data_IF_042098920087
#
_entry.id   IF_042098920087
#
_cell.length_a   1.000
_cell.length_b   1.000
_cell.length_c   1.000
_cell.angle_alpha   90.00
_cell.angle_beta   90.00
_cell.angle_gamma   90.00
#
_symmetry.space_group_name_H-M   'P 1'
#
loop_
_entity.id
_entity.type
_entity.pdbx_description
1 polymer ?
#
# COMPACT_ATOMS: atom_id res chain seq x y z
N UNK A 1 1.48 0.61 10.93
CA UNK A 1 1.52 1.47 11.69
C UNK A 1 0.98 2.38 10.20
N UNK A 2 0.55 3.49 10.06
CA UNK A 2 0.35 4.77 9.52
C UNK A 2 0.33 6.11 10.29
N UNK A 3 0.64 7.14 9.42
CA UNK A 3 0.41 8.28 9.54
C UNK A 3 -0.30 9.34 8.77
N UNK A 4 -0.67 10.22 9.11
CA UNK A 4 -1.36 11.22 7.99
C UNK A 4 -1.13 12.84 8.27
N UNK A 5 -0.18 13.86 7.82
CA UNK A 5 0.55 14.67 7.93
C UNK A 5 -0.43 16.25 7.20
N UNK A 6 -1.47 16.69 7.73
CA UNK A 6 -1.67 17.80 7.04
C UNK A 6 -0.87 18.94 6.52
N UNK A 7 -0.51 19.14 5.72
CA UNK A 7 0.25 19.90 5.04
C UNK A 7 0.18 21.57 4.70
N UNK A 8 -1.83 21.73 4.44
CA UNK A 8 -2.08 22.99 4.61
C UNK A 8 -3.76 22.14 4.87
N UNK A 9 -4.51 23.78 4.28
CA UNK A 9 -5.69 22.95 4.42
C UNK A 9 -6.83 22.19 3.85
N UNK A 10 -6.21 22.13 2.37
CA UNK A 10 -6.75 21.25 1.17
C UNK A 10 -5.34 20.31 1.02
N UNK A 11 -4.32 20.07 1.68
CA UNK A 11 -3.54 19.65 1.26
C UNK A 11 -3.25 18.49 2.26
N UNK A 12 -2.98 17.25 2.42
CA UNK A 12 -2.89 16.11 3.12
C UNK A 12 -1.80 15.20 2.68
N UNK A 13 -0.73 14.44 3.40
CA UNK A 13 0.04 13.50 3.04
C UNK A 13 -0.25 12.24 4.31
N UNK A 14 -0.31 11.12 3.65
CA UNK A 14 -0.70 9.65 4.09
C UNK A 14 0.43 8.97 3.81
N UNK A 15 1.13 8.68 4.90
CA UNK A 15 2.35 7.14 5.20
C UNK A 15 1.61 5.93 5.91
N UNK A 16 2.30 4.85 5.51
CA UNK A 16 2.32 3.61 5.83
C UNK A 16 2.43 2.24 5.96
N UNK A 17 3.50 2.01 7.07
CA UNK A 17 4.33 0.67 6.89
C UNK A 17 3.45 -0.41 7.43
N UNK A 18 3.69 -2.06 6.75
CA UNK A 18 3.46 -2.91 7.25
C UNK A 18 4.16 -3.71 7.34
N UNK A 19 3.81 -4.80 8.24
CA UNK A 19 4.68 -6.00 8.32
C UNK A 19 3.89 -7.36 8.36
N UNK A 20 3.54 -8.48 8.25
CA UNK A 20 2.68 -9.64 8.37
C UNK A 20 3.90 -11.12 8.37
N UNK A 21 3.69 -11.72 9.49
CA UNK A 21 4.05 -13.21 9.50
C UNK A 21 3.29 -14.23 9.75
N UNK A 22 3.84 -14.68 8.86
CA UNK A 22 3.07 -16.30 8.49
C UNK A 22 3.36 -17.41 9.00
N UNK A 23 3.30 -18.32 10.05
CA UNK A 23 4.09 -19.57 10.50
C UNK A 23 2.92 -20.58 10.35
N UNK A 24 3.74 -21.93 10.25
CA UNK A 24 2.43 -23.05 10.06
C UNK A 24 2.80 -24.02 11.00
N UNK A 25 1.78 -24.26 11.31
CA UNK A 25 1.36 -25.38 12.78
C UNK A 25 1.59 -27.02 12.45
N UNK A 26 2.43 -27.76 12.48
CA UNK A 26 2.02 -28.94 11.95
C UNK A 26 3.52 -29.73 12.49
N UNK A 27 3.60 -31.00 12.91
CA UNK A 27 4.73 -32.29 12.98
C UNK A 27 5.42 -32.30 11.49
N UNK A 28 5.40 -31.48 10.94
CA UNK A 28 6.47 -31.46 9.96
C UNK A 28 7.46 -30.54 10.06
N UNK A 29 7.62 -29.91 11.00
CA UNK A 29 8.36 -28.63 10.81
C UNK A 29 10.03 -28.64 9.96
N UNK A 30 10.48 -30.24 10.08
CA UNK A 30 12.04 -30.72 9.90
C UNK A 30 11.88 -30.49 8.33
N UNK A 31 11.72 -29.89 7.64
CA UNK A 31 11.52 -29.84 5.94
C UNK A 31 11.73 -28.86 5.38
N UNK A 32 11.11 -27.92 5.67
CA UNK A 32 10.49 -26.43 4.59
C UNK A 32 10.59 -25.53 5.46
N UNK A 33 11.21 -24.97 6.51
CA UNK A 33 10.69 -23.85 7.44
C UNK A 33 9.78 -23.32 7.67
N UNK A 34 9.69 -22.85 9.22
CA UNK A 34 8.45 -22.63 10.00
C UNK A 34 7.67 -21.29 9.69
N UNK A 35 8.36 -20.40 9.18
CA UNK A 35 8.07 -18.90 9.12
C UNK A 35 8.66 -17.81 7.93
N UNK A 36 7.56 -17.60 7.30
CA UNK A 36 8.08 -16.48 6.28
C UNK A 36 7.37 -14.78 6.95
N UNK A 37 8.42 -13.76 6.92
CA UNK A 37 7.86 -12.53 6.86
C UNK A 37 7.80 -11.42 5.68
N UNK A 38 6.89 -10.19 5.98
CA UNK A 38 6.61 -9.80 4.75
C UNK A 38 6.19 -8.92 5.04
N UNK A 39 6.70 -7.44 4.24
CA UNK A 39 6.46 -6.42 4.35
C UNK A 39 5.72 -5.16 3.33
N UNK A 40 5.47 -4.37 3.80
CA UNK A 40 4.74 -3.35 2.57
C UNK A 40 4.75 -2.22 2.68
N UNK A 41 4.87 -0.71 2.46
CA UNK A 41 4.51 0.21 2.48
C UNK A 41 3.89 1.29 1.33
N UNK A 42 3.24 2.61 1.75
CA UNK A 42 2.54 3.33 0.80
C UNK A 42 2.48 4.88 1.49
N UNK A 43 2.46 5.24 0.37
CA UNK A 43 2.82 7.02 0.37
C UNK A 43 1.69 7.92 -0.31
N UNK A 44 0.99 8.60 0.29
CA UNK A 44 -0.36 9.33 -0.68
C UNK A 44 -0.17 10.48 -0.24
N UNK A 45 -0.48 11.20 -1.50
CA UNK A 45 -0.74 12.72 -1.31
C UNK A 45 -2.27 12.89 -1.38
N UNK A 46 -3.10 13.64 -0.72
CA UNK A 46 -4.44 14.06 -0.88
C UNK A 46 -4.62 15.62 -0.99
N UNK A 47 -5.22 15.99 -2.05
CA UNK A 47 -5.86 17.09 -2.25
C UNK A 47 -7.33 17.39 -2.55
N UNK A 48 -7.91 18.84 -1.77
CA UNK A 48 -9.23 19.13 -1.73
C UNK A 48 -9.20 20.23 -2.79
N UNK A 49 -10.33 20.76 -3.02
CA UNK A 49 -10.73 21.68 -3.82
C UNK A 49 -9.81 21.86 -4.88
N UNK A 50 -9.74 21.08 -5.70
CA UNK A 50 -8.46 21.17 -7.04
C UNK A 50 -9.14 22.46 -8.04
N UNK A 51 -10.20 22.08 -8.49
CA UNK A 51 -10.59 22.64 -9.09
C UNK A 51 -11.62 23.40 -9.18
N UNK A 52 -12.61 22.68 -8.54
CA UNK A 52 -14.12 22.63 -8.14
C UNK A 52 -14.49 23.05 -6.47
N UNK A 53 -15.65 23.29 -6.14
CA UNK A 53 -15.99 23.09 -4.75
C UNK A 53 -16.14 21.93 -4.40
N UNK A 54 -15.55 20.86 -3.23
CA UNK A 54 -15.67 19.65 -2.61
C UNK A 54 -14.66 18.73 -3.90
N UNK A 55 -14.66 19.16 -5.38
CA UNK A 55 -13.69 18.14 -5.98
C UNK A 55 -12.48 17.81 -5.10
N UNK A 56 -11.80 16.48 -5.55
CA UNK A 56 -10.91 16.68 -4.92
C UNK A 56 -9.57 15.26 -5.64
N UNK A 57 -8.33 15.25 -5.19
CA UNK A 57 -7.63 14.99 -5.92
C UNK A 57 -6.41 13.32 -5.04
N UNK A 58 -5.84 12.47 -5.65
CA UNK A 58 -4.87 12.18 -4.69
C UNK A 58 -3.95 11.42 -5.77
N UNK A 59 -2.82 11.14 -4.63
CA UNK A 59 -1.84 10.05 -5.75
C UNK A 59 -1.34 9.27 -4.74
N UNK A 60 -1.13 7.79 -4.67
CA UNK A 60 -0.34 7.02 -3.99
C UNK A 60 0.96 6.25 -4.25
N UNK A 61 1.39 5.92 -4.25
CA UNK A 61 2.70 5.32 -4.14
C UNK A 61 3.36 3.94 -3.41
N UNK A 62 3.38 3.09 -3.65
CA UNK A 62 3.92 2.08 -2.88
C UNK A 62 4.42 0.79 -3.10
N UNK A 63 4.68 -0.11 -2.26
CA UNK A 63 5.14 -1.32 -2.56
C UNK A 63 4.17 -2.31 -2.22
N UNK A 64 3.63 -3.37 -3.08
CA UNK A 64 2.89 -4.33 -2.53
C UNK A 64 3.46 -5.07 -1.66
N UNK A 65 2.93 -6.13 -1.14
CA UNK A 65 3.29 -7.09 0.10
C UNK A 65 4.48 -7.84 0.01
N UNK A 66 5.70 -8.13 0.22
CA UNK A 66 6.57 -8.47 -0.42
C UNK A 66 6.90 -9.70 0.49
N UNK A 67 7.41 -10.72 0.41
CA UNK A 67 8.15 -11.86 1.37
C UNK A 67 10.10 -11.72 1.29
N UNK A 68 10.35 -11.07 2.00
CA UNK A 68 11.97 -10.80 1.76
C UNK A 68 12.60 -12.17 2.69
N UNK A 69 11.79 -12.82 3.43
CA UNK A 69 12.64 -14.00 4.34
C UNK A 69 11.43 -15.35 4.24
N UNK A 70 11.96 -16.59 3.65
CA UNK A 70 11.99 -17.57 3.82
C UNK A 70 12.88 -18.37 4.41
N UNK A 71 12.74 -18.92 5.75
CA UNK A 71 13.77 -19.67 6.65
C UNK A 71 13.84 -20.97 5.70
N UNK A 72 14.31 -20.81 4.62
CA UNK A 72 14.56 -22.35 4.27
C UNK A 72 15.77 -22.53 3.38
N UNK A 73 16.29 -23.86 4.15
CA UNK A 73 17.37 -24.35 3.61
C UNK A 73 17.62 -25.00 2.30
N UNK A 74 16.38 -24.48 1.36
CA UNK A 74 16.49 -24.97 -0.06
C UNK A 74 16.62 -23.53 -0.83
N UNK A 75 17.76 -22.88 -1.09
CA UNK A 75 17.76 -21.98 -2.23
C UNK A 75 17.21 -22.57 -3.61
N UNK A 76 15.73 -21.95 -3.44
CA UNK A 76 15.10 -21.70 -4.64
C UNK A 76 14.74 -20.50 -4.95
N UNK A 77 15.29 -19.55 -5.81
CA UNK A 77 14.50 -18.29 -6.48
C UNK A 77 14.08 -17.88 -5.23
N UNK A 78 14.86 -16.56 -4.90
CA UNK A 78 14.62 -15.27 -4.56
C UNK A 78 14.34 -14.57 -5.53
N UNK A 79 12.47 -14.75 -5.73
CA UNK A 79 12.50 -13.53 -7.16
C UNK A 79 12.77 -11.88 -6.42
N UNK A 80 14.11 -11.46 -6.79
CA UNK A 80 14.17 -10.10 -6.06
C UNK A 80 13.75 -9.09 -6.41
N UNK A 81 12.81 -9.07 -7.44
CA UNK A 81 11.34 -7.80 -7.76
C UNK A 81 10.71 -7.61 -6.91
N UNK A 82 10.83 -6.60 -6.37
CA UNK A 82 10.00 -5.89 -5.27
C UNK A 82 8.88 -5.17 -5.96
N UNK A 83 7.56 -5.39 -5.82
CA UNK A 83 6.65 -4.89 -6.59
C UNK A 83 6.48 -3.89 -6.25
N UNK A 84 6.43 -2.72 -7.21
CA UNK A 84 6.19 -1.17 -7.01
C UNK A 84 4.34 -1.35 -7.81
N UNK A 85 3.76 0.00 -6.88
CA UNK A 85 2.17 0.14 -7.74
C UNK A 85 1.92 2.06 -7.45
N UNK A 86 1.69 2.34 -8.22
CA UNK A 86 1.20 3.62 -7.71
C UNK A 86 -0.27 3.64 -8.45
N UNK A 87 -1.25 4.98 -7.59
CA UNK A 87 -2.29 4.89 -8.20
C UNK A 87 -3.05 6.73 -8.24
N UNK A 88 -3.42 7.31 -9.10
CA UNK A 88 -3.65 8.36 -9.39
C UNK A 88 -4.93 8.66 -9.55
N UNK A 89 -5.56 9.60 -8.82
CA UNK A 89 -7.40 9.44 -8.83
C UNK A 89 -7.68 10.88 -9.03
N UNK A 90 -8.91 10.90 -9.38
CA UNK A 90 -9.40 12.44 -9.49
C UNK A 90 -10.97 12.10 -9.02
N UNK A 91 -11.56 13.00 -8.29
CA UNK A 91 -13.30 13.00 -7.82
C UNK A 91 -13.91 14.21 -8.58
N UNK A 92 -14.60 13.75 -9.46
CA UNK A 92 -15.01 15.39 -10.08
C UNK A 92 -16.65 14.89 -9.01
N UNK A 93 -17.08 15.95 -8.86
CA UNK A 93 -18.12 16.27 -7.88
C UNK A 93 -19.16 16.70 -9.14
N UNK A 94 -20.69 15.83 -9.76
CA UNK A 94 -21.23 16.13 -10.38
C UNK A 94 -22.51 16.63 -9.78
N UNK A 95 -23.00 16.46 -8.82
CA UNK A 95 -24.30 17.03 -7.61
C UNK A 95 -23.64 16.74 -6.23
N UNK A 96 -24.40 17.09 -5.52
CA UNK A 96 -24.06 17.13 -3.93
C UNK A 96 -24.43 15.34 -3.22
N UNK A 97 -24.67 14.54 -4.14
CA UNK A 97 -24.46 12.81 -3.88
C UNK A 97 -24.32 12.15 -4.76
N UNK A 98 -23.80 12.53 -6.07
CA UNK A 98 -23.14 12.11 -7.30
C UNK A 98 -21.80 12.54 -7.45
N UNK A 99 -20.84 11.53 -7.74
CA UNK A 99 -19.47 11.86 -7.87
C UNK A 99 -19.09 10.88 -8.79
N UNK A 100 -18.09 10.80 -10.05
CA UNK A 100 -17.27 10.33 -10.81
C UNK A 100 -15.79 10.35 -10.11
N UNK A 101 -15.53 9.14 -10.03
CA UNK A 101 -13.43 8.85 -9.90
C UNK A 101 -13.29 8.04 -11.13
N UNK A 102 -12.64 8.88 -12.00
CA UNK A 102 -11.11 8.58 -12.87
C UNK A 102 -9.97 8.12 -11.99
N UNK A 103 -9.18 7.02 -12.23
CA UNK A 103 -8.28 6.27 -11.64
C UNK A 103 -7.10 5.76 -12.81
N UNK A 104 -6.21 5.76 -12.70
CA UNK A 104 -4.83 5.59 -13.09
C UNK A 104 -4.12 4.50 -12.06
#
# INVERSE_FOLDING_TARGET
MSGNLKLRDNISMTGSYGTTRFSVDSSQKDKYGDTANSSNWMLGLSFNDVFTDNDKAGFAYGQQTYVGNLDNSASESEDSQIPYAFEAWYIYQVTDNISIQPAL
#
